data_IF_625775920303
#
_entry.id   IF_625775920303
#
_cell.length_a   1.000
_cell.length_b   1.000
_cell.length_c   1.000
_cell.angle_alpha   90.00
_cell.angle_beta   90.00
_cell.angle_gamma   90.00
#
_symmetry.space_group_name_H-M   'P 1'
#
loop_
_entity.id
_entity.type
_entity.pdbx_description
1 polymer ?
#
# COMPACT_ATOMS: atom_id res chain seq x y z
N UNK A 1 -20.86 22.37 6.51
CA UNK A 1 -19.96 23.48 7.58
C UNK A 1 -18.36 23.15 6.83
N UNK A 2 -17.76 22.38 6.15
CA UNK A 2 -16.84 22.56 5.20
C UNK A 2 -16.58 23.37 4.04
N UNK A 3 -17.89 23.91 3.59
CA UNK A 3 -18.07 24.35 2.19
C UNK A 3 -17.59 26.12 2.12
N UNK A 4 -17.62 26.44 3.90
CA UNK A 4 -17.79 28.20 3.61
C UNK A 4 -16.14 28.23 3.86
N UNK A 5 -15.51 27.31 4.27
CA UNK A 5 -13.96 27.98 4.26
C UNK A 5 -13.08 27.77 3.60
N UNK A 6 -12.81 26.32 2.16
CA UNK A 6 -12.55 26.08 0.99
C UNK A 6 -12.88 27.36 0.05
N UNK A 7 -14.35 27.69 -0.09
CA UNK A 7 -14.61 29.21 -0.81
C UNK A 7 -13.85 30.20 -0.16
N UNK A 8 -13.79 30.73 1.13
CA UNK A 8 -12.70 32.14 1.16
C UNK A 8 -11.77 31.88 0.81
N UNK A 9 -10.99 30.44 0.75
CA UNK A 9 -9.46 30.96 1.01
C UNK A 9 -9.04 30.68 -1.00
N UNK A 10 -9.80 30.21 -1.33
CA UNK A 10 -10.14 30.33 -3.30
C UNK A 10 -10.07 31.39 -3.54
N UNK A 11 -11.12 32.26 -2.79
CA UNK A 11 -11.80 33.52 -3.34
C UNK A 11 -10.13 34.54 -2.65
N UNK A 12 -9.68 34.31 -2.08
CA UNK A 12 -8.31 35.05 -1.38
C UNK A 12 -7.30 35.01 -2.81
N UNK A 13 -7.27 34.07 -3.66
CA UNK A 13 -6.37 33.68 -4.51
C UNK A 13 -6.76 34.14 -6.18
N UNK A 14 -8.38 34.01 -6.07
CA UNK A 14 -8.83 34.70 -7.09
C UNK A 14 -8.63 36.03 -7.10
N UNK A 15 -8.29 36.90 -5.52
CA UNK A 15 -8.48 38.42 -5.72
C UNK A 15 -6.73 38.69 -5.56
N UNK A 16 -5.85 38.23 -5.80
CA UNK A 16 -4.56 38.12 -5.73
C UNK A 16 -4.19 39.20 -7.16
N UNK A 17 -3.61 40.16 -7.01
CA UNK A 17 -3.38 40.84 -8.00
C UNK A 17 -1.95 39.74 -8.46
N UNK A 18 -1.40 39.36 -8.38
CA UNK A 18 -0.03 38.72 -8.97
C UNK A 18 -1.25 37.27 -9.84
N UNK A 19 -1.71 36.98 -9.34
CA UNK A 19 -2.77 35.97 -10.01
C UNK A 19 -3.69 36.47 -10.97
N UNK A 20 -4.15 37.86 -11.19
CA UNK A 20 -5.20 38.34 -11.68
C UNK A 20 -3.77 38.99 -12.76
N UNK A 21 -3.04 39.23 -12.77
CA UNK A 21 -1.98 39.83 -13.73
C UNK A 21 -1.15 38.80 -14.40
N UNK A 22 -0.85 37.71 -13.74
CA UNK A 22 -0.69 36.45 -14.65
C UNK A 22 -1.26 35.78 -15.63
N UNK A 23 -2.62 35.74 -14.53
CA UNK A 23 -3.83 35.27 -15.76
C UNK A 23 -4.26 35.96 -17.31
N UNK A 24 -3.77 37.47 -16.59
CA UNK A 24 -4.49 38.27 -17.46
C UNK A 24 -3.26 38.32 -19.23
N UNK A 25 -1.82 37.84 -18.98
CA UNK A 25 -1.02 38.14 -19.33
C UNK A 25 -0.71 36.65 -19.84
N UNK A 26 -0.90 36.10 -19.50
CA UNK A 26 -0.90 34.39 -20.01
C UNK A 26 -2.13 34.41 -21.42
N UNK A 27 -3.28 35.40 -21.11
CA UNK A 27 -4.22 35.61 -22.43
C UNK A 27 -4.00 35.93 -23.63
N UNK A 28 -3.14 37.34 -22.99
CA UNK A 28 -2.21 38.21 -24.33
C UNK A 28 -0.97 37.66 -24.69
N UNK A 29 -0.58 36.34 -24.25
CA UNK A 29 0.56 35.52 -24.91
C UNK A 29 -0.16 34.43 -25.69
N UNK A 30 -1.56 34.08 -25.03
CA UNK A 30 -1.84 32.71 -26.35
C UNK A 30 -2.69 33.78 -27.50
N UNK A 31 -3.14 34.67 -26.98
CA UNK A 31 -3.57 35.47 -28.72
C UNK A 31 -2.39 35.80 -29.40
N UNK A 32 -0.93 36.46 -28.61
CA UNK A 32 0.03 36.86 -29.67
C UNK A 32 0.94 35.62 -29.98
N UNK A 33 0.64 34.62 -29.46
CA UNK A 33 0.56 32.86 -30.29
C UNK A 33 -0.07 32.44 -31.58
N UNK A 34 -1.45 33.16 -31.43
CA UNK A 34 -2.58 32.52 -32.46
C UNK A 34 -1.88 33.61 -33.79
N UNK A 35 -1.43 34.94 -34.09
CA UNK A 35 -1.17 35.54 -34.71
C UNK A 35 0.14 34.99 -35.77
N UNK A 36 1.28 34.47 -34.50
CA UNK A 36 2.61 34.71 -35.00
C UNK A 36 2.49 33.23 -36.47
N UNK A 37 3.19 33.48 -37.39
CA UNK A 37 3.33 32.63 -38.68
C UNK A 37 4.85 33.01 -39.12
N UNK A 38 5.32 31.47 -39.27
CA UNK A 38 6.64 31.80 -39.08
C UNK A 38 6.53 30.92 -41.02
N UNK A 39 7.33 31.83 -41.90
CA UNK A 39 7.64 31.65 -43.21
C UNK A 39 8.95 31.49 -43.57
N UNK A 40 9.92 32.07 -42.67
CA UNK A 40 11.07 32.32 -42.47
C UNK A 40 11.86 32.56 -41.75
N UNK A 41 13.37 32.54 -41.81
CA UNK A 41 14.61 32.46 -40.66
C UNK A 41 14.20 33.62 -39.68
N UNK A 42 13.93 34.39 -40.04
CA UNK A 42 13.77 35.73 -39.14
C UNK A 42 12.36 35.65 -38.11
N UNK A 43 11.11 34.93 -38.62
CA UNK A 43 9.64 34.57 -38.42
C UNK A 43 10.40 33.60 -37.34
N UNK A 44 11.17 32.84 -37.71
CA UNK A 44 11.50 31.45 -36.97
C UNK A 44 12.04 32.17 -35.79
N UNK A 45 13.09 32.85 -35.49
CA UNK A 45 13.69 33.45 -34.47
C UNK A 45 12.86 34.36 -33.58
N UNK A 46 12.00 35.46 -34.38
CA UNK A 46 11.19 35.76 -33.63
C UNK A 46 10.27 35.04 -32.90
N UNK A 47 9.30 33.86 -33.52
CA UNK A 47 9.46 32.73 -32.83
C UNK A 47 9.71 32.32 -31.35
N UNK A 48 10.81 32.00 -31.60
CA UNK A 48 11.77 31.20 -30.90
C UNK A 48 11.80 32.33 -29.55
N UNK A 49 12.15 33.70 -29.93
CA UNK A 49 12.04 34.53 -28.61
C UNK A 49 10.90 34.59 -27.76
N UNK A 50 9.79 34.17 -28.84
CA UNK A 50 8.71 34.42 -27.87
C UNK A 50 8.05 33.32 -26.98
N UNK A 51 8.71 32.27 -27.91
CA UNK A 51 8.42 31.09 -26.66
C UNK A 51 8.97 31.01 -25.31
N UNK A 52 10.75 31.78 -25.35
CA UNK A 52 10.82 31.99 -24.21
C UNK A 52 10.53 32.80 -23.14
N UNK A 53 10.09 33.74 -23.63
CA UNK A 53 8.74 35.05 -23.07
C UNK A 53 7.60 33.35 -22.43
N UNK A 54 7.10 32.84 -23.31
CA UNK A 54 5.94 32.07 -22.63
C UNK A 54 6.64 31.16 -21.75
N UNK A 55 7.79 30.51 -21.63
CA UNK A 55 8.71 29.77 -20.56
C UNK A 55 8.64 30.40 -19.31
N UNK A 56 9.36 31.89 -19.59
CA UNK A 56 9.35 32.37 -18.28
C UNK A 56 7.98 32.87 -17.17
N UNK A 57 6.91 33.10 -18.12
CA UNK A 57 5.74 33.22 -17.82
C UNK A 57 5.01 32.16 -16.78
N UNK A 58 5.55 30.76 -17.29
CA UNK A 58 5.17 30.01 -16.90
C UNK A 58 6.00 29.68 -15.81
N UNK A 59 6.89 29.86 -15.64
CA UNK A 59 8.14 29.78 -13.96
C UNK A 59 7.10 30.62 -13.32
N UNK A 60 6.88 31.76 -13.73
CA UNK A 60 6.11 32.72 -12.98
C UNK A 60 5.25 32.16 -12.13
N UNK A 61 4.08 31.71 -12.82
CA UNK A 61 2.63 30.65 -12.39
C UNK A 61 3.43 30.20 -11.34
N UNK A 62 4.09 29.17 -11.69
CA UNK A 62 4.72 27.56 -11.08
C UNK A 62 5.36 28.61 -9.56
N UNK A 63 6.28 29.05 -9.63
CA UNK A 63 6.90 30.24 -8.43
C UNK A 63 5.73 30.58 -7.63
N UNK A 64 4.54 31.65 -8.26
CA UNK A 64 3.34 31.61 -7.49
C UNK A 64 2.66 30.47 -6.92
N UNK A 65 2.48 29.74 -7.52
CA UNK A 65 1.98 28.16 -7.41
C UNK A 65 2.26 27.70 -5.83
N UNK A 66 3.96 27.39 -6.12
CA UNK A 66 4.54 27.03 -5.29
C UNK A 66 4.47 28.02 -3.69
N UNK A 67 4.50 29.42 -3.80
CA UNK A 67 4.08 30.30 -2.81
C UNK A 67 2.73 30.05 -1.94
N UNK A 68 1.40 29.58 -2.65
CA UNK A 68 0.51 29.06 -2.00
C UNK A 68 0.49 27.60 -1.32
N UNK A 69 0.94 27.23 -1.97
CA UNK A 69 0.75 25.22 -2.06
C UNK A 69 2.41 24.86 -0.66
N UNK A 70 3.54 25.73 -0.70
CA UNK A 70 4.34 25.29 0.30
C UNK A 70 4.50 25.31 1.91
N UNK A 71 3.25 26.53 2.48
CA UNK A 71 3.09 26.57 3.73
C UNK A 71 2.14 25.41 3.61
N UNK A 72 1.12 25.68 3.24
CA UNK A 72 -0.05 24.55 3.21
C UNK A 72 0.20 22.87 3.38
N UNK A 73 1.24 22.86 2.47
CA UNK A 73 1.42 21.13 2.99
C UNK A 73 2.55 21.27 3.93
N UNK A 74 3.68 22.57 4.48
CA UNK A 74 4.22 22.27 5.40
C UNK A 74 3.61 22.02 6.54
N UNK A 75 2.24 23.09 6.61
CA UNK A 75 1.76 22.65 7.69
C UNK A 75 0.66 21.57 8.01
N UNK A 76 0.24 20.88 6.83
CA UNK A 76 -0.65 19.64 6.63
C UNK A 76 0.45 18.92 7.01
N UNK A 77 1.69 18.85 6.63
CA UNK A 77 2.95 18.27 7.44
C UNK A 77 3.14 17.70 8.63
N UNK A 78 3.07 18.91 9.06
CA UNK A 78 3.40 18.96 10.80
C UNK A 78 1.98 18.57 11.32
N UNK A 79 0.91 18.77 11.13
CA UNK A 79 -0.41 18.57 11.89
C UNK A 79 -0.65 16.06 11.81
N UNK A 80 0.03 16.14 10.60
CA UNK A 80 -0.37 14.51 10.59
C UNK A 80 1.18 14.54 11.14
N UNK A 81 2.13 14.67 11.49
CA UNK A 81 3.33 14.25 12.04
C UNK A 81 3.02 14.36 13.73
N UNK A 82 2.41 15.42 13.77
CA UNK A 82 1.51 15.54 15.67
C UNK A 82 0.54 14.43 15.85
N UNK A 83 -0.38 14.35 14.40
CA UNK A 83 -1.46 13.01 15.15
C UNK A 83 -0.47 12.26 14.91
N UNK A 84 0.88 11.51 14.59
CA UNK A 84 1.13 10.36 14.50
C UNK A 84 1.88 9.85 15.66
N UNK A 85 2.58 11.00 16.10
CA UNK A 85 3.57 11.06 17.41
C UNK A 85 2.13 11.03 18.43
N UNK A 86 1.12 11.23 18.29
CA UNK A 86 -0.24 11.16 19.52
C UNK A 86 -0.68 9.91 19.50
N UNK A 87 -0.81 9.13 18.00
CA UNK A 87 -0.91 8.09 17.75
C UNK A 87 -0.21 6.53 17.89
N UNK A 88 0.98 6.84 18.72
CA UNK A 88 2.18 6.08 18.04
C UNK A 88 2.35 5.15 19.73
N UNK A 89 1.98 5.84 20.94
CA UNK A 89 1.81 4.65 21.96
C UNK A 89 0.43 4.31 22.00
N UNK A 90 -0.34 4.53 21.53
CA UNK A 90 -1.50 3.65 21.17
C UNK A 90 -1.41 2.49 20.40
N UNK A 91 -0.60 3.25 19.15
CA UNK A 91 -0.36 1.78 18.77
C UNK A 91 0.49 0.69 18.99
N UNK A 92 2.21 1.24 19.78
CA UNK A 92 2.81 0.24 20.97
C UNK A 92 1.70 -0.34 21.52
N UNK A 93 1.09 0.20 22.35
CA UNK A 93 -0.27 -0.43 23.55
C UNK A 93 -0.89 -1.49 23.14
N UNK A 94 -1.30 -1.31 21.46
CA UNK A 94 -1.98 -1.81 20.86
C UNK A 94 -1.65 -3.47 20.41
N UNK A 95 0.22 -2.97 19.49
CA UNK A 95 0.90 -4.21 19.44
C UNK A 95 1.47 -5.19 20.89
N UNK A 96 1.50 -4.45 21.55
CA UNK A 96 2.00 -5.06 23.05
C UNK A 96 0.92 -5.87 23.18
N UNK A 97 -0.20 -5.90 23.45
CA UNK A 97 -1.19 -6.62 24.28
C UNK A 97 -2.10 -7.68 22.63
N UNK A 98 -1.80 -7.02 21.76
CA UNK A 98 -1.81 -8.41 20.66
C UNK A 98 -0.91 -9.17 20.32
N UNK A 99 0.09 -8.93 20.74
CA UNK A 99 1.51 -9.63 20.81
C UNK A 99 0.82 -10.56 22.07
N UNK A 100 0.59 -10.50 23.46
CA UNK A 100 0.37 -11.08 24.07
C UNK A 100 -1.03 -11.87 24.05
N UNK A 101 -2.06 -11.37 23.33
CA UNK A 101 -2.77 -12.29 22.98
C UNK A 101 -2.85 -13.23 21.95
N UNK A 102 -1.84 -13.33 20.88
CA UNK A 102 -1.81 -14.42 20.36
C UNK A 102 -0.27 -15.37 20.90
N UNK A 103 0.30 -14.55 21.71
CA UNK A 103 0.81 -15.63 23.00
C UNK A 103 0.18 -16.63 23.20
N UNK A 104 -0.55 -16.37 24.00
CA UNK A 104 -1.74 -16.79 24.37
C UNK A 104 -2.49 -17.88 24.00
N UNK A 105 -3.05 -16.81 23.00
CA UNK A 105 -3.72 -17.93 22.03
C UNK A 105 -3.03 -19.47 21.27
N UNK A 106 -1.90 -19.08 21.13
CA UNK A 106 -0.77 -20.16 20.74
C UNK A 106 -0.57 -20.94 21.80
N UNK A 107 0.15 -20.48 22.85
CA UNK A 107 0.47 -21.55 24.17
C UNK A 107 -1.12 -22.59 25.07
N UNK A 108 -2.32 -21.87 24.66
CA UNK A 108 -3.38 -22.63 24.75
C UNK A 108 -3.40 -23.47 23.67
N UNK A 109 -3.54 -23.16 22.30
CA UNK A 109 -3.93 -24.33 21.36
C UNK A 109 -2.27 -25.74 21.15
N UNK A 110 -0.70 -24.93 22.17
CA UNK A 110 -0.24 -26.10 22.04
C UNK A 110 -0.44 -26.91 23.21
N UNK A 111 -0.57 -26.42 24.42
CA UNK A 111 -1.79 -26.86 25.82
C UNK A 111 -2.68 -28.00 25.49
N UNK A 112 -4.02 -27.52 24.73
CA UNK A 112 -4.76 -28.35 24.31
C UNK A 112 -4.23 -29.68 23.08
N UNK A 113 -3.38 -29.47 22.70
CA UNK A 113 -2.98 -30.67 21.68
C UNK A 113 -2.10 -31.58 22.30
N UNK A 114 -1.21 -31.37 23.52
CA UNK A 114 -0.41 -32.53 24.27
C UNK A 114 -1.58 -32.58 24.91
N UNK A 115 -2.32 -32.44 25.90
CA UNK A 115 -3.61 -32.67 26.62
C UNK A 115 -4.16 -34.47 25.27
N UNK A 116 -4.69 -34.04 23.98
CA UNK A 116 -5.19 -34.38 23.13
C UNK A 116 -4.70 -35.64 22.91
N UNK A 117 -2.88 -35.63 22.76
CA UNK A 117 -2.23 -36.50 22.55
C UNK A 117 -1.74 -37.46 23.62
N UNK A 118 -1.70 -37.07 24.92
CA UNK A 118 -2.17 -37.65 26.18
C UNK A 118 -2.86 -38.66 26.05
N UNK A 119 -4.20 -37.94 26.26
CA UNK A 119 -5.10 -38.75 26.10
C UNK A 119 -5.39 -40.05 25.05
N UNK A 120 -4.81 -39.47 24.21
CA UNK A 120 -5.07 -40.52 22.96
C UNK A 120 -3.77 -41.41 23.21
N UNK A 121 -2.47 -41.47 23.75
CA UNK A 121 -1.86 -42.42 24.21
C UNK A 121 -2.32 -43.36 25.21
N UNK A 122 -3.45 -42.64 26.43
CA UNK A 122 -3.41 -43.88 27.02
C UNK A 122 -4.82 -44.61 27.00
N UNK A 123 -5.72 -43.50 25.91
CA UNK A 123 -6.70 -44.73 25.38
C UNK A 123 -6.20 -46.03 24.45
N UNK A 124 -5.09 -45.87 23.83
CA UNK A 124 -4.07 -46.75 22.53
C UNK A 124 -3.78 -47.67 23.44
N UNK A 125 -3.06 -47.40 25.07
CA UNK A 125 -2.46 -48.25 25.87
C UNK A 125 -3.41 -48.80 26.44
N UNK A 126 -4.91 -48.44 26.94
CA UNK A 126 -5.69 -48.85 27.17
C UNK A 126 -6.15 -49.98 26.39
N UNK A 127 -6.77 -50.18 24.81
CA UNK A 127 -7.10 -50.78 24.16
C UNK A 127 -5.57 -51.80 23.63
N UNK A 128 -4.85 -51.52 23.89
CA UNK A 128 -3.82 -52.74 23.67
C UNK A 128 -3.85 -53.71 24.70
N UNK A 129 -4.03 -53.14 25.84
CA UNK A 129 -4.22 -53.81 27.47
C UNK A 129 -5.48 -54.73 27.14
N UNK A 130 -6.63 -54.41 26.83
CA UNK A 130 -7.57 -55.19 26.38
C UNK A 130 -7.19 -55.75 25.24
N UNK A 131 -7.07 -56.02 24.28
CA UNK A 131 -6.82 -56.69 23.11
C UNK A 131 -5.93 -57.95 23.73
N UNK A 132 -4.57 -57.40 24.30
CA UNK A 132 -3.77 -58.53 24.79
C UNK A 132 -4.76 -59.47 25.47
N UNK A 133 -5.12 -59.24 26.52
CA UNK A 133 -6.17 -59.48 27.93
C UNK A 133 -7.24 -60.58 26.82
N UNK A 134 -7.58 -60.20 25.76
CA UNK A 134 -9.01 -61.23 25.00
C UNK A 134 -8.36 -61.94 24.66
N UNK A 135 -6.79 -61.65 23.66
CA UNK A 135 -6.34 -62.96 22.93
C UNK A 135 -5.58 -63.52 23.89
N UNK A 136 -5.40 -63.41 24.90
CA UNK A 136 -4.63 -64.21 26.13
C UNK A 136 -6.21 -65.65 26.92
N UNK A 137 -7.51 -64.88 26.55
CA UNK A 137 -8.45 -65.84 26.98
C UNK A 137 -9.37 -66.28 25.74
N UNK A 138 -8.62 -66.41 24.50
CA UNK A 138 -9.36 -67.23 23.60
C UNK A 138 -10.69 -66.37 23.04
N UNK A 139 -11.16 -65.35 23.11
CA UNK A 139 -11.99 -64.11 23.33
C UNK A 139 -12.04 -63.41 22.15
N UNK A 140 -12.68 -63.06 21.43
CA UNK A 140 -12.76 -62.27 19.84
C UNK A 140 -12.61 -60.75 20.01
N UNK A 141 -11.13 -60.31 20.18
CA UNK A 141 -11.49 -59.01 19.93
C UNK A 141 -11.98 -57.78 19.61
N UNK A 142 -12.66 -57.14 21.17
CA UNK A 142 -13.76 -56.23 21.22
C UNK A 142 -12.91 -55.09 19.86
N UNK A 143 -14.18 -54.29 19.11
CA UNK A 143 -13.78 -53.47 18.22
C UNK A 143 -13.10 -52.20 18.48
N UNK A 144 -12.13 -52.22 18.32
CA UNK A 144 -10.94 -50.63 18.03
C UNK A 144 -12.02 -49.73 17.84
N UNK A 145 -13.02 -49.39 18.83
CA UNK A 145 -13.12 -47.82 18.80
C UNK A 145 -12.65 -46.87 20.09
N UNK A 146 -11.70 -46.16 19.02
CA UNK A 146 -11.19 -44.86 20.04
C UNK A 146 -12.25 -43.99 20.39
N UNK A 147 -13.11 -43.72 21.32
CA UNK A 147 -14.29 -42.76 21.57
C UNK A 147 -12.33 -41.91 21.79
N UNK A 148 -12.00 -40.94 20.67
CA UNK A 148 -11.36 -39.56 21.04
C UNK A 148 -12.01 -38.70 21.85
N UNK A 149 -11.28 -38.20 23.43
CA UNK A 149 -11.93 -37.20 23.95
C UNK A 149 -11.70 -35.67 22.57
N UNK A 150 -12.91 -35.46 22.25
CA UNK A 150 -12.81 -33.77 21.80
C UNK A 150 -13.17 -33.05 22.91
N UNK A 151 -11.44 -32.60 23.42
CA UNK A 151 -11.36 -30.93 23.91
C UNK A 151 -11.66 -30.08 22.99
N UNK A 152 -13.00 -29.55 23.86
CA UNK A 152 -13.65 -28.17 23.23
C UNK A 152 -12.67 -27.33 22.48
N UNK A 153 -12.85 -26.86 21.07
CA UNK A 153 -11.76 -26.00 20.38
C UNK A 153 -11.71 -24.86 20.74
N UNK A 154 -10.47 -24.34 21.23
CA UNK A 154 -10.83 -22.85 21.60
C UNK A 154 -11.02 -22.09 20.83
N UNK A 155 -12.08 -21.02 21.72
CA UNK A 155 -13.15 -20.13 21.16
C UNK A 155 -11.93 -18.93 19.83
N UNK A 156 -12.11 -19.08 18.82
CA UNK A 156 -11.13 -18.15 17.80
C UNK A 156 -11.56 -16.46 17.97
N UNK A 157 -12.73 -16.32 18.56
CA UNK A 157 -13.22 -14.96 18.68
C UNK A 157 -13.74 -14.56 20.03
N UNK A 158 -13.32 -13.75 20.45
CA UNK A 158 -13.75 -13.15 21.93
C UNK A 158 -14.63 -11.89 22.01
N UNK A 159 -15.97 -11.89 22.08
CA UNK A 159 -16.81 -10.53 22.31
C UNK A 159 -16.57 -9.98 23.53
N UNK A 160 -16.60 -8.87 23.55
CA UNK A 160 -15.90 -8.28 24.55
C UNK A 160 -17.62 -6.68 24.74
N UNK A 161 -17.71 -6.58 25.96
CA UNK A 161 -18.70 -5.03 25.12
C UNK A 161 -17.87 -3.63 24.87
N UNK A 162 -16.71 -3.61 24.44
CA UNK A 162 -16.62 -2.54 24.14
C UNK A 162 -15.85 -3.16 22.65
N UNK A 163 -16.18 -4.28 22.38
CA UNK A 163 -15.73 -4.74 20.67
C UNK A 163 -15.27 -6.64 20.65
N UNK A 164 -14.81 -6.89 19.80
CA UNK A 164 -14.30 -8.03 19.41
C UNK A 164 -12.99 -8.21 19.14
N UNK A 165 -12.26 -9.29 19.70
CA UNK A 165 -10.62 -9.62 19.19
C UNK A 165 -10.56 -10.83 18.88
N UNK A 166 -10.46 -10.75 17.30
CA UNK A 166 -10.44 -11.65 16.32
C UNK A 166 -8.75 -12.53 16.03
N UNK A 167 -8.30 -13.53 16.61
CA UNK A 167 -6.80 -13.95 16.47
C UNK A 167 -7.33 -14.47 15.23
N UNK A 168 -6.48 -14.23 13.60
CA UNK A 168 -6.71 -14.96 12.41
C UNK A 168 -5.27 -15.08 11.58
N UNK A 169 -5.21 -16.61 11.16
CA UNK A 169 -4.04 -16.58 10.59
C UNK A 169 -4.11 -15.96 9.02
N UNK A 170 -3.44 -15.09 8.66
CA UNK A 170 -2.99 -14.51 7.47
C UNK A 170 -1.43 -15.22 6.56
N UNK A 171 -1.49 -15.69 5.50
CA UNK A 171 -0.68 -15.83 4.17
C UNK A 171 -0.36 -14.82 3.80
N UNK A 172 1.34 -14.96 4.09
CA UNK A 172 2.48 -13.59 3.63
C UNK A 172 3.01 -14.49 2.94
N UNK A 173 3.89 -13.44 1.65
CA UNK A 173 4.38 -14.27 0.70
C UNK A 173 5.52 -13.46 0.56
N UNK A 174 6.85 -13.86 0.02
CA UNK A 174 7.99 -13.35 -0.03
C UNK A 174 8.33 -13.74 -1.48
N UNK A 175 8.90 -12.61 -2.36
CA UNK A 175 9.07 -13.31 -3.48
C UNK A 175 10.85 -13.65 -3.05
N UNK A 176 11.59 -15.32 -3.35
CA UNK A 176 12.65 -15.52 -3.29
C UNK A 176 13.84 -15.44 -4.67
N UNK A 177 12.82 -16.21 -5.78
CA UNK A 177 13.55 -15.87 -7.07
C UNK A 177 12.46 -15.47 -7.69
N UNK A 178 12.67 -14.38 -8.40
CA UNK A 178 11.72 -13.21 -9.95
C UNK A 178 12.01 -14.51 -11.09
N UNK A 179 12.97 -14.93 -11.39
CA UNK A 179 13.35 -15.77 -12.42
C UNK A 179 12.72 -16.93 -12.58
N UNK A 180 12.15 -17.52 -11.33
CA UNK A 180 11.47 -18.62 -11.53
C UNK A 180 9.76 -18.40 -11.14
N UNK A 181 9.16 -17.13 -11.11
CA UNK A 181 8.05 -16.45 -10.88
C UNK A 181 7.11 -16.58 -12.34
N UNK A 182 5.82 -16.89 -12.55
CA UNK A 182 5.81 -17.42 -13.89
C UNK A 182 5.44 -15.60 -14.44
N UNK A 183 5.34 -15.96 -15.73
CA UNK A 183 4.97 -14.14 -16.80
C UNK A 183 4.20 -13.65 -16.23
N UNK A 184 2.92 -14.33 -15.93
CA UNK A 184 1.81 -13.91 -15.82
C UNK A 184 1.86 -12.24 -14.42
N UNK A 185 2.95 -12.72 -13.35
CA UNK A 185 3.00 -11.67 -12.05
C UNK A 185 4.50 -10.98 -12.36
N UNK A 186 5.14 -11.11 -13.78
CA UNK A 186 6.11 -10.49 -13.75
C UNK A 186 5.56 -9.02 -14.50
N UNK A 187 5.62 -7.77 -13.98
CA UNK A 187 5.50 -6.19 -14.47
C UNK A 187 6.74 -6.03 -14.87
N UNK A 188 6.38 -5.62 -16.01
CA UNK A 188 7.47 -4.46 -16.29
C UNK A 188 7.41 -2.95 -15.79
N UNK A 189 8.94 -2.47 -15.49
CA UNK A 189 8.89 -1.36 -15.10
C UNK A 189 9.23 -0.37 -15.83
N UNK A 190 8.84 0.29 -16.17
CA UNK A 190 8.39 1.21 -17.73
C UNK A 190 9.52 2.29 -17.20
N UNK A 191 9.70 3.03 -15.73
CA UNK A 191 10.42 3.81 -15.37
C UNK A 191 11.77 3.53 -15.68
N UNK A 192 12.50 1.76 -15.45
CA UNK A 192 13.26 1.77 -15.49
C UNK A 192 13.61 1.38 -17.44
N UNK A 193 13.10 0.79 -18.44
CA UNK A 193 12.83 1.11 -19.21
C UNK A 193 13.30 2.20 -19.78
N UNK A 194 12.39 3.43 -20.01
CA UNK A 194 12.53 4.69 -20.08
C UNK A 194 13.87 5.57 -19.81
N UNK A 195 14.64 4.75 -18.46
CA UNK A 195 16.00 5.23 -17.98
C UNK A 195 16.93 4.74 -19.33
N UNK A 196 16.71 3.15 -19.61
CA UNK A 196 17.65 2.92 -20.66
C UNK A 196 17.41 3.09 -21.75
N UNK A 197 16.24 3.12 -22.37
CA UNK A 197 16.13 4.22 -23.55
C UNK A 197 16.63 5.63 -23.48
N UNK A 198 16.58 6.39 -22.58
CA UNK A 198 17.59 7.78 -22.73
C UNK A 198 18.81 7.77 -22.54
N UNK A 199 19.36 6.65 -22.11
CA UNK A 199 20.52 6.47 -21.89
C UNK A 199 21.15 5.86 -23.79
N UNK A 200 20.65 5.66 -24.47
CA UNK A 200 20.99 5.55 -25.64
C UNK A 200 20.61 4.02 -26.27
N UNK A 201 19.83 3.15 -25.59
CA UNK A 201 19.79 1.87 -26.42
C UNK A 201 18.70 1.87 -26.89
N UNK A 202 18.48 1.33 -28.19
CA UNK A 202 17.94 1.29 -29.15
C UNK A 202 16.81 -0.03 -29.29
N UNK A 203 17.27 -0.92 -28.62
CA UNK A 203 16.71 -2.14 -29.13
C UNK A 203 16.75 -2.93 -27.49
N UNK A 204 15.43 -2.98 -27.11
CA UNK A 204 15.20 -4.24 -25.90
C UNK A 204 13.78 -4.95 -26.32
N UNK A 205 14.34 -6.29 -26.51
CA UNK A 205 13.06 -7.43 -26.58
C UNK A 205 11.95 -7.00 -26.06
N UNK A 206 11.13 -7.13 -26.77
CA UNK A 206 10.18 -6.74 -26.16
C UNK A 206 9.15 -5.64 -25.95
N UNK A 207 10.33 -4.49 -26.56
CA UNK A 207 9.80 -3.21 -25.99
C UNK A 207 9.98 -2.41 -27.85
N UNK A 208 8.89 -1.71 -27.86
CA UNK A 208 9.25 -0.62 -29.54
C UNK A 208 9.17 0.83 -28.39
N UNK A 209 10.54 1.12 -29.38
CA UNK A 209 11.11 2.78 -28.80
C UNK A 209 10.95 3.28 -30.20
N UNK A 210 10.24 4.55 -30.07
CA UNK A 210 9.69 5.60 -31.35
C UNK A 210 10.28 7.15 -30.55
N UNK A 211 10.75 7.75 -31.35
CA UNK A 211 11.18 9.17 -31.23
C UNK A 211 9.76 10.30 -31.96
N UNK A 212 9.87 11.12 -30.88
CA UNK A 212 8.57 12.03 -30.97
C UNK A 212 9.25 13.51 -30.70
N UNK A 213 8.96 13.95 -31.42
CA UNK A 213 9.21 15.64 -31.17
C UNK A 213 8.53 16.34 -30.38
N UNK A 214 8.90 16.58 -29.42
CA UNK A 214 8.06 17.62 -28.60
C UNK A 214 9.22 18.95 -28.54
N UNK A 215 7.82 19.54 -28.84
CA UNK A 215 8.32 21.46 -28.60
C UNK A 215 8.29 22.07 -26.97
#
# INVERSE_FOLDING_TARGET
MATTAETVELQVIEQDERVQELSQGSIELLQRAQSITITDDESDLEAAEFLAQVKTARKRIEELRHWFTDPLEAQKKAIIARFKATDAPLDRAEKIVGGKHIAYTQAKEEANNREQERLRKLAEAKQARQAARAEEKGLEAPPVVIPMPTIAAPQKTIHTSAGSVTVRKVWRHQVVDFAALPEEYKIADDVKLGKVVRAGVREIPGVRIYEEMVV
#
